data_IF_489757276569
#
_entry.id   IF_489757276569
#
_cell.length_a   1.000
_cell.length_b   1.000
_cell.length_c   1.000
_cell.angle_alpha   90.00
_cell.angle_beta   90.00
_cell.angle_gamma   90.00
#
_symmetry.space_group_name_H-M   'P 1'
#
loop_
_entity.id
_entity.type
_entity.pdbx_description
1 polymer ?
#
# COMPACT_ATOMS: atom_id res chain seq x y z
N UNK A 1 53.95 -21.79 -37.38
CA UNK A 1 53.93 -21.75 -36.01
C UNK A 1 52.48 -20.26 -36.52
N UNK A 2 51.47 -20.92 -36.15
CA UNK A 2 50.32 -19.57 -36.56
C UNK A 2 49.75 -19.97 -34.76
N UNK A 3 49.40 -19.01 -34.64
CA UNK A 3 47.97 -18.61 -33.78
C UNK A 3 48.12 -16.88 -33.25
N UNK A 4 47.27 -16.01 -33.45
CA UNK A 4 47.01 -14.58 -32.92
C UNK A 4 45.92 -14.05 -33.03
N UNK A 5 45.07 -13.97 -32.29
CA UNK A 5 44.27 -12.39 -32.12
C UNK A 5 43.04 -12.67 -32.60
N UNK A 6 42.27 -12.96 -31.19
CA UNK A 6 40.31 -13.33 -31.10
C UNK A 6 40.19 -11.87 -31.12
N UNK A 7 39.19 -11.17 -32.11
CA UNK A 7 38.21 -10.03 -32.54
C UNK A 7 37.20 -9.98 -31.93
N UNK A 8 36.67 -9.69 -31.00
CA UNK A 8 35.17 -9.61 -30.01
C UNK A 8 34.91 -8.49 -30.49
N UNK A 9 33.68 -8.13 -31.80
CA UNK A 9 33.80 -7.57 -32.33
C UNK A 9 32.38 -6.48 -31.20
N UNK A 10 32.15 -5.33 -30.59
CA UNK A 10 31.42 -4.40 -29.90
C UNK A 10 30.19 -4.35 -30.70
N UNK A 11 28.92 -5.13 -29.53
CA UNK A 11 27.45 -5.93 -29.93
C UNK A 11 27.16 -4.29 -29.36
N UNK A 12 27.23 -2.67 -30.38
CA UNK A 12 25.99 -1.73 -30.38
C UNK A 12 24.33 -2.44 -30.12
N UNK A 13 23.88 -2.81 -28.79
CA UNK A 13 22.56 -2.56 -28.71
C UNK A 13 21.41 -1.43 -28.96
N UNK A 14 21.30 -1.41 -29.76
CA UNK A 14 20.18 -0.26 -30.42
C UNK A 14 18.75 -0.84 -29.53
N UNK A 15 18.88 -0.20 -28.52
CA UNK A 15 17.30 0.05 -28.10
C UNK A 15 16.18 0.15 -28.94
N UNK A 16 14.80 -0.30 -28.86
CA UNK A 16 13.71 0.03 -29.72
C UNK A 16 12.89 1.47 -29.56
N UNK A 17 13.08 2.23 -30.48
CA UNK A 17 12.13 3.58 -30.63
C UNK A 17 10.78 2.98 -29.49
N UNK A 18 10.45 2.47 -29.34
CA UNK A 18 9.16 2.47 -28.75
C UNK A 18 8.86 2.85 -27.17
N UNK A 19 10.19 2.33 -26.45
CA UNK A 19 10.14 3.02 -24.94
C UNK A 19 9.82 4.28 -25.05
N UNK A 20 9.95 5.28 -25.71
CA UNK A 20 10.70 7.00 -25.59
C UNK A 20 8.54 7.14 -26.09
N UNK A 21 7.65 6.69 -26.50
CA UNK A 21 6.67 7.17 -26.78
C UNK A 21 5.52 7.70 -25.56
N UNK A 22 5.55 6.18 -24.37
CA UNK A 22 5.03 6.25 -23.08
C UNK A 22 5.55 7.17 -22.46
N UNK A 23 6.41 7.74 -22.51
CA UNK A 23 6.81 8.72 -21.13
C UNK A 23 6.23 10.76 -21.65
N UNK A 24 5.77 10.76 -22.72
CA UNK A 24 5.12 12.07 -22.89
C UNK A 24 3.54 12.49 -22.84
N UNK A 25 2.57 11.48 -22.94
CA UNK A 25 1.59 11.54 -22.86
C UNK A 25 0.50 11.21 -21.49
N UNK A 26 1.49 11.37 -20.44
CA UNK A 26 0.68 11.40 -19.05
C UNK A 26 0.92 12.86 -18.28
N UNK A 27 1.69 13.99 -18.80
CA UNK A 27 1.39 15.09 -18.64
C UNK A 27 0.61 16.24 -19.30
N UNK A 28 -0.31 16.40 -19.66
CA UNK A 28 -1.72 16.71 -20.47
C UNK A 28 -3.12 16.60 -20.36
N UNK A 29 -3.18 16.14 -18.73
CA UNK A 29 -4.80 15.75 -18.11
C UNK A 29 -4.84 16.26 -16.91
N UNK A 30 -4.27 17.82 -16.53
CA UNK A 30 -4.32 18.30 -15.33
C UNK A 30 -4.81 19.52 -15.48
N UNK A 31 -5.56 19.95 -16.44
CA UNK A 31 -6.26 21.14 -16.78
C UNK A 31 -7.42 21.32 -16.91
N UNK A 32 -8.56 21.12 -16.47
CA UNK A 32 -10.19 21.45 -16.84
C UNK A 32 -10.65 20.76 -15.61
N UNK A 33 -10.55 22.02 -14.46
CA UNK A 33 -11.98 22.36 -13.58
C UNK A 33 -11.89 23.69 -12.86
N UNK A 34 -12.96 24.47 -14.24
CA UNK A 34 -13.65 25.33 -13.22
C UNK A 34 -14.90 25.77 -14.78
N UNK A 35 -16.56 26.13 -13.88
CA UNK A 35 -17.38 26.52 -14.54
C UNK A 35 -18.15 25.13 -14.53
N UNK A 36 -19.29 24.87 -13.49
CA UNK A 36 -20.60 25.46 -13.85
C UNK A 36 -21.24 25.59 -12.27
N UNK A 37 -21.63 26.50 -11.92
CA UNK A 37 -22.78 26.66 -11.02
C UNK A 37 -23.94 26.72 -12.21
N UNK A 38 -25.41 26.27 -11.61
CA UNK A 38 -26.66 26.79 -11.47
C UNK A 38 -27.54 27.17 -9.90
N UNK A 39 -27.74 28.71 -9.86
CA UNK A 39 -28.19 28.96 -8.97
C UNK A 39 -30.15 29.09 -9.26
N UNK A 40 -30.78 29.18 -7.92
CA UNK A 40 -31.83 29.26 -7.72
C UNK A 40 -32.87 28.37 -7.41
N UNK A 41 -33.81 28.00 -6.23
CA UNK A 41 -35.20 27.29 -6.52
C UNK A 41 -35.87 27.48 -4.97
N UNK A 42 -36.12 28.79 -4.34
CA UNK A 42 -36.46 28.82 -3.56
C UNK A 42 -38.35 28.12 -3.53
N UNK A 43 -38.86 27.71 -2.43
CA UNK A 43 -39.88 27.51 -1.85
C UNK A 43 -40.55 27.00 -0.62
N UNK A 44 -40.73 27.94 -0.28
CA UNK A 44 -42.09 27.30 1.40
C UNK A 44 -41.99 26.39 2.31
N UNK A 45 -41.94 26.45 3.90
CA UNK A 45 -42.18 25.80 4.91
C UNK A 45 -43.42 25.09 4.75
N UNK A 46 -43.93 24.13 5.65
CA UNK A 46 -44.39 24.53 7.09
C UNK A 46 -43.91 23.92 7.97
N UNK A 47 -43.85 24.39 9.65
CA UNK A 47 -44.02 23.75 10.77
C UNK A 47 -44.30 22.38 10.96
N UNK A 48 -43.82 21.89 11.99
CA UNK A 48 -44.26 21.03 13.36
C UNK A 48 -43.12 20.19 13.96
N UNK A 49 -42.93 19.83 15.43
CA UNK A 49 -42.54 20.15 16.06
C UNK A 49 -41.06 19.30 16.94
N UNK A 50 -40.14 20.15 17.69
CA UNK A 50 -39.15 19.27 18.53
C UNK A 50 -39.88 18.13 19.52
N UNK A 51 -39.15 16.70 19.75
CA UNK A 51 -39.23 16.10 20.52
C UNK A 51 -38.32 16.38 21.35
N UNK A 52 -38.51 16.30 22.56
CA UNK A 52 -37.48 16.38 23.49
C UNK A 52 -35.82 15.26 23.48
N UNK A 53 -35.11 15.99 23.32
CA UNK A 53 -33.74 15.49 23.64
C UNK A 53 -33.84 14.95 25.94
N UNK A 54 -33.77 13.85 25.90
CA UNK A 54 -33.72 13.08 27.20
C UNK A 54 -33.44 11.21 27.35
N UNK A 55 -33.34 10.77 25.78
CA UNK A 55 -33.46 9.32 26.34
C UNK A 55 -31.94 8.10 25.62
N UNK A 56 -31.23 9.25 25.15
CA UNK A 56 -30.30 8.70 24.78
C UNK A 56 -28.93 8.14 26.11
N UNK A 57 -29.05 8.89 26.84
CA UNK A 57 -28.51 8.33 28.34
C UNK A 57 -28.70 7.41 29.01
N UNK A 58 -30.27 6.83 28.81
CA UNK A 58 -30.79 6.03 29.94
C UNK A 58 -30.78 4.63 28.99
N UNK A 59 -30.23 4.49 27.58
CA UNK A 59 -30.27 2.98 27.25
C UNK A 59 -28.65 3.01 27.00
N UNK A 60 -27.64 3.95 27.81
CA UNK A 60 -26.67 3.45 28.00
C UNK A 60 -26.26 2.89 29.19
N UNK A 61 -27.03 3.25 29.92
CA UNK A 61 -26.80 2.78 31.56
C UNK A 61 -27.54 1.37 31.62
N UNK A 62 -27.79 0.95 31.19
CA UNK A 62 -29.03 -0.53 30.92
C UNK A 62 -27.68 -1.69 30.59
N UNK A 63 -26.79 -1.77 29.76
CA UNK A 63 -25.99 -2.12 28.62
C UNK A 63 -24.94 -3.20 29.19
N UNK A 64 -24.36 -2.05 30.51
CA UNK A 64 -23.64 -3.16 31.38
C UNK A 64 -23.33 -3.07 33.11
N UNK A 65 -23.33 -3.77 34.00
CA UNK A 65 -22.46 -4.70 33.78
C UNK A 65 -23.35 -6.80 34.46
N UNK A 66 -22.83 -7.48 33.83
CA UNK A 66 -22.45 -8.97 34.54
C UNK A 66 -21.86 -9.75 33.82
N UNK A 67 -20.57 -10.40 34.62
CA UNK A 67 -20.05 -11.29 33.51
C UNK A 67 -20.52 -12.42 34.68
N UNK A 68 -21.07 -13.77 33.40
CA UNK A 68 -19.93 -15.11 33.85
C UNK A 68 -20.60 -16.55 33.50
N UNK A 69 -20.11 -16.84 32.22
CA UNK A 69 -19.37 -18.20 32.79
C UNK A 69 -19.15 -19.07 31.07
N UNK A 70 -17.69 -19.67 31.31
CA UNK A 70 -16.85 -20.67 30.97
C UNK A 70 -17.64 -21.25 29.27
N UNK A 71 -16.56 -21.17 28.34
CA UNK A 71 -16.67 -22.25 27.66
C UNK A 71 -14.97 -21.98 27.13
N UNK A 72 -14.61 -23.01 26.71
CA UNK A 72 -13.06 -23.52 26.69
C UNK A 72 -13.46 -23.74 25.01
N UNK A 73 -12.58 -22.95 24.71
CA UNK A 73 -12.35 -22.57 22.70
C UNK A 73 -10.95 -22.44 22.47
N UNK A 74 -9.86 -23.15 21.37
CA UNK A 74 -8.92 -22.98 21.30
C UNK A 74 -8.32 -21.62 21.06
N UNK A 75 -7.34 -21.47 22.31
CA UNK A 75 -6.47 -20.15 21.72
C UNK A 75 -6.62 -18.89 21.01
N UNK A 76 -7.55 -17.90 21.56
CA UNK A 76 -7.15 -16.93 20.54
C UNK A 76 -6.04 -15.95 20.80
N UNK A 77 -5.39 -15.96 19.56
CA UNK A 77 -4.32 -14.79 19.00
C UNK A 77 -5.01 -13.76 19.79
N UNK A 78 -3.90 -12.91 21.18
CA UNK A 78 -4.06 -11.62 20.92
C UNK A 78 -4.56 -10.89 19.64
N UNK A 79 -5.54 -10.12 19.70
CA UNK A 79 -5.50 -9.35 18.53
C UNK A 79 -4.84 -7.95 18.50
N UNK A 80 -3.70 -8.25 18.72
CA UNK A 80 -2.61 -6.55 18.48
C UNK A 80 -3.44 -5.15 18.00
N UNK A 81 -2.87 -4.19 18.38
CA UNK A 81 -3.84 -3.22 18.51
C UNK A 81 -4.16 -2.72 16.65
N UNK A 82 -5.23 -2.16 16.43
CA UNK A 82 -5.80 -1.98 15.21
C UNK A 82 -4.52 -1.41 13.52
N UNK A 83 -3.96 -2.34 13.00
CA UNK A 83 -2.76 -1.60 12.02
C UNK A 83 -3.68 -1.36 10.83
N UNK A 84 -3.78 0.13 11.35
CA UNK A 84 -4.06 1.16 10.02
C UNK A 84 -2.75 1.26 9.51
N UNK A 85 -2.97 1.63 8.49
CA UNK A 85 -1.86 1.63 7.54
C UNK A 85 -0.54 2.62 7.81
N UNK A 86 -0.26 2.91 9.48
CA UNK A 86 0.48 3.28 10.48
C UNK A 86 0.98 1.88 10.93
N UNK A 87 1.28 0.60 10.71
CA UNK A 87 2.15 0.16 11.27
C UNK A 87 2.77 -0.89 10.66
N UNK A 88 2.94 -0.31 8.78
CA UNK A 88 4.22 -1.25 8.10
C UNK A 88 5.27 -0.96 8.56
N UNK A 89 6.71 -1.72 8.85
CA UNK A 89 7.60 -1.54 8.64
C UNK A 89 8.23 -0.51 7.88
N UNK A 90 9.28 0.70 8.63
CA UNK A 90 9.87 1.33 8.03
C UNK A 90 11.19 1.03 7.82
N UNK A 91 11.60 1.65 6.51
CA UNK A 91 13.30 0.87 6.60
C UNK A 91 14.09 1.77 7.42
N UNK A 92 14.07 2.97 8.23
CA UNK A 92 14.55 3.48 9.29
C UNK A 92 15.10 2.55 10.42
N UNK A 93 16.38 2.30 10.53
CA UNK A 93 17.14 1.58 11.73
C UNK A 93 17.54 0.30 10.98
N UNK A 94 16.87 -0.40 10.03
CA UNK A 94 17.25 -1.76 9.63
C UNK A 94 18.69 -1.65 8.51
N UNK A 95 19.06 -3.44 8.50
CA UNK A 95 20.00 -3.15 7.71
C UNK A 95 20.63 -1.95 6.46
N UNK A 96 19.24 -2.39 5.08
CA UNK A 96 19.41 -1.96 4.40
C UNK A 96 19.78 -0.03 4.63
N UNK A 97 18.69 0.55 5.12
CA UNK A 97 19.59 2.00 6.08
C UNK A 97 20.91 1.76 6.01
N UNK A 98 21.48 1.00 6.93
CA UNK A 98 23.03 0.95 7.52
C UNK A 98 23.82 1.16 6.08
N UNK A 99 23.52 -0.06 5.18
CA UNK A 99 24.53 -0.38 3.93
C UNK A 99 24.23 0.85 2.74
N UNK A 100 23.52 1.75 3.27
CA UNK A 100 22.71 3.13 2.25
C UNK A 100 23.47 4.24 2.80
N UNK A 101 23.57 4.23 3.78
CA UNK A 101 24.50 5.34 4.60
C UNK A 101 26.34 4.69 4.84
N UNK A 102 26.37 3.80 4.62
CA UNK A 102 28.07 2.96 4.21
C UNK A 102 28.23 3.71 2.59
N UNK A 103 26.74 3.34 1.87
CA UNK A 103 27.45 3.95 0.49
C UNK A 103 27.37 5.39 0.57
N UNK A 104 27.49 6.43 1.31
CA UNK A 104 27.54 7.63 1.36
C UNK A 104 25.76 8.29 1.40
N UNK A 105 24.91 7.93 1.10
CA UNK A 105 23.60 8.28 1.03
C UNK A 105 22.99 8.01 2.44
N UNK A 106 22.46 9.59 2.50
CA UNK A 106 21.26 10.04 3.67
C UNK A 106 20.20 9.88 3.07
N UNK A 107 19.56 9.70 4.10
CA UNK A 107 17.70 9.72 3.81
C UNK A 107 17.11 10.54 5.02
N UNK A 108 15.89 11.57 4.82
CA UNK A 108 15.36 11.72 5.86
C UNK A 108 14.68 11.14 6.13
N UNK A 109 14.42 11.12 7.71
CA UNK A 109 13.42 10.52 8.46
C UNK A 109 11.97 10.88 7.63
N UNK A 110 11.05 9.63 7.67
CA UNK A 110 10.32 10.17 7.04
C UNK A 110 9.82 9.51 5.84
N UNK A 111 10.58 9.80 5.21
CA UNK A 111 11.00 9.93 3.74
C UNK A 111 10.11 8.27 3.43
N UNK A 112 9.10 8.42 1.97
CA UNK A 112 8.41 7.72 1.79
C UNK A 112 9.40 6.27 0.97
N UNK A 113 9.21 5.11 1.13
CA UNK A 113 9.69 3.86 0.92
C UNK A 113 10.35 4.13 -0.50
N UNK A 114 9.34 4.83 -1.54
CA UNK A 114 9.51 4.54 -2.81
C UNK A 114 10.81 5.74 -3.32
N UNK A 115 11.09 6.52 -2.16
CA UNK A 115 12.01 7.52 -2.39
C UNK A 115 13.51 6.57 -2.25
N UNK A 116 12.90 5.96 -0.77
CA UNK A 116 14.40 5.20 -0.41
C UNK A 116 14.90 4.06 -2.13
N UNK A 117 13.75 3.04 -2.51
CA UNK A 117 13.98 2.72 -3.28
C UNK A 117 15.02 2.92 -4.62
N UNK A 118 14.69 4.34 -5.09
CA UNK A 118 15.23 5.31 -5.99
C UNK A 118 16.89 5.79 -5.61
N UNK A 119 16.80 6.24 -4.54
CA UNK A 119 17.93 6.24 -3.72
C UNK A 119 19.29 5.12 -3.73
N UNK A 120 18.37 4.05 -3.63
CA UNK A 120 19.34 2.78 -3.21
C UNK A 120 19.86 2.50 -4.62
N UNK A 121 18.94 2.37 -5.86
CA UNK A 121 19.21 2.09 -7.35
C UNK A 121 20.19 3.07 -7.98
N UNK A 122 20.43 4.41 -7.23
CA UNK A 122 21.57 5.19 -7.78
C UNK A 122 22.99 5.10 -7.04
N UNK A 123 22.48 4.86 -5.72
CA UNK A 123 23.86 4.15 -4.74
C UNK A 123 24.46 2.53 -5.39
N UNK A 124 23.49 1.61 -5.63
CA UNK A 124 23.92 0.45 -6.59
C UNK A 124 24.90 0.84 -8.01
N UNK A 125 24.32 2.02 -8.79
CA UNK A 125 25.23 2.20 -9.70
C UNK A 125 26.27 2.60 -9.67
N UNK A 126 26.51 3.79 -8.14
CA UNK A 126 27.61 4.48 -8.34
C UNK A 126 28.69 3.38 -7.64
N UNK A 127 28.13 2.52 -6.04
CA UNK A 127 28.94 1.33 -6.06
C UNK A 127 30.02 0.68 -7.27
N UNK A 128 29.10 0.24 -8.15
CA UNK A 128 28.86 -0.72 -9.50
C UNK A 128 30.33 0.28 -10.38
N UNK A 129 30.48 1.10 -10.24
CA UNK A 129 31.14 2.64 -11.15
C UNK A 129 32.53 2.43 -10.11
N UNK A 130 32.57 2.36 -9.21
CA UNK A 130 33.42 1.87 -8.25
C UNK A 130 33.86 1.19 -8.34
N UNK A 131 33.92 -0.29 -9.22
CA UNK A 131 34.23 -1.21 -9.00
C UNK A 131 33.81 -1.91 -7.19
N UNK A 132 33.14 -1.82 -6.86
CA UNK A 132 32.98 -2.02 -5.42
C UNK A 132 31.42 -3.23 -5.49
N UNK A 133 31.57 -4.32 -6.47
CA UNK A 133 30.49 -4.53 -6.95
C UNK A 133 29.84 -5.87 -5.44
N UNK A 134 30.62 -6.38 -4.33
CA UNK A 134 30.35 -6.91 -3.57
C UNK A 134 29.19 -6.01 -2.26
N UNK A 135 29.67 -4.94 -2.58
CA UNK A 135 28.76 -4.30 -1.31
C UNK A 135 27.19 -3.63 -2.33
N UNK A 136 27.45 -3.20 -3.34
CA UNK A 136 26.60 -2.84 -4.29
C UNK A 136 24.90 -4.06 -4.11
N UNK A 137 25.80 -5.61 -4.19
CA UNK A 137 24.87 -6.42 -4.24
C UNK A 137 24.82 -6.64 -2.88
N UNK A 138 25.51 -6.60 -1.83
CA UNK A 138 24.71 -6.83 -0.35
C UNK A 138 23.63 -5.61 -0.12
N UNK A 139 23.90 -4.54 -0.67
CA UNK A 139 23.09 -3.47 -0.81
C UNK A 139 21.83 -3.20 -1.44
N UNK A 140 21.27 -4.34 -2.64
CA UNK A 140 20.87 -4.65 -3.51
C UNK A 140 19.83 -6.03 -2.73
N UNK A 141 20.65 -6.77 -2.06
CA UNK A 141 19.77 -8.03 -1.13
C UNK A 141 18.98 -7.17 0.13
N UNK A 142 19.70 -6.59 0.76
CA UNK A 142 19.13 -5.77 1.83
C UNK A 142 17.92 -5.16 1.54
N UNK A 143 17.91 -4.65 0.68
CA UNK A 143 16.95 -4.15 0.04
C UNK A 143 15.35 -4.64 -0.46
N UNK A 144 15.71 -6.10 -0.89
CA UNK A 144 14.67 -6.57 -1.85
C UNK A 144 14.25 -8.01 -0.37
N UNK A 145 15.13 -7.95 0.67
CA UNK A 145 14.92 -8.65 1.64
C UNK A 145 13.64 -7.60 2.59
N UNK A 146 13.99 -6.24 2.93
CA UNK A 146 13.43 -5.32 3.34
C UNK A 146 11.78 -5.43 2.46
N UNK A 147 11.94 -5.11 1.27
CA UNK A 147 10.94 -5.06 0.32
C UNK A 147 9.93 -6.54 0.17
N UNK A 148 10.50 -7.29 0.57
CA UNK A 148 9.54 -9.01 0.83
C UNK A 148 9.18 -8.66 1.89
N UNK A 149 9.88 -8.88 3.24
CA UNK A 149 9.32 -8.70 4.48
C UNK A 149 8.30 -7.63 4.88
N UNK A 150 8.11 -6.32 4.60
CA UNK A 150 7.41 -5.63 3.89
C UNK A 150 5.90 -6.05 3.28
N UNK A 151 5.80 -6.24 2.33
CA UNK A 151 4.91 -6.96 1.42
C UNK A 151 4.05 -8.10 2.07
N UNK A 152 4.89 -8.93 2.47
CA UNK A 152 4.29 -10.08 3.64
C UNK A 152 3.58 -9.74 4.65
N UNK A 153 4.05 -8.57 5.66
CA UNK A 153 3.57 -7.45 6.60
C UNK A 153 2.20 -7.15 5.87
N UNK A 154 2.04 -6.31 5.03
CA UNK A 154 0.69 -5.73 4.09
C UNK A 154 -0.19 -6.92 3.70
N UNK A 155 0.60 -8.20 3.06
CA UNK A 155 -0.65 -9.07 3.21
C UNK A 155 -1.09 -9.57 4.23
N UNK A 156 -0.16 -9.37 5.06
CA UNK A 156 -0.83 -10.29 6.48
C UNK A 156 -1.72 -9.36 7.00
N UNK A 157 -1.35 -7.80 6.88
CA UNK A 157 -2.49 -6.55 7.15
C UNK A 157 -3.55 -6.73 6.89
N UNK A 158 -3.96 -7.32 5.45
CA UNK A 158 -4.76 -7.04 4.60
C UNK A 158 -5.61 -7.86 4.95
N UNK A 159 -5.24 -9.32 4.71
CA UNK A 159 -6.03 -10.63 5.57
C UNK A 159 -6.98 -10.50 6.78
N UNK A 160 -6.01 -10.19 7.38
CA UNK A 160 -6.59 -9.94 9.05
C UNK A 160 -7.78 -8.89 8.86
N UNK A 161 -7.88 -7.77 7.97
CA UNK A 161 -8.56 -6.59 7.59
C UNK A 161 -9.97 -7.10 6.70
N UNK A 162 -9.66 -8.50 5.92
CA UNK A 162 -10.59 -9.01 5.59
C UNK A 162 -11.19 -9.48 6.26
N UNK A 163 -10.75 -11.00 7.26
CA UNK A 163 -11.60 -11.08 8.55
C UNK A 163 -12.19 -10.84 9.26
N UNK A 164 -11.78 -9.04 9.76
CA UNK A 164 -12.74 -8.41 10.46
C UNK A 164 -13.86 -7.69 9.75
N UNK A 165 -13.73 -7.67 8.66
CA UNK A 165 -14.81 -7.04 8.09
C UNK A 165 -15.59 -8.40 7.50
N UNK A 166 -15.47 -9.92 8.16
CA UNK A 166 -16.40 -10.75 7.36
C UNK A 166 -16.79 -10.46 5.48
N UNK A 167 -15.26 -10.38 4.78
CA UNK A 167 -15.20 -10.41 3.46
C UNK A 167 -15.18 -11.69 3.09
N UNK A 168 -15.58 -11.77 1.53
CA UNK A 168 -14.98 -13.16 1.18
C UNK A 168 -13.75 -13.43 0.96
N UNK A 169 -12.74 -14.22 1.49
CA UNK A 169 -11.73 -15.04 1.17
C UNK A 169 -11.36 -15.42 -0.35
N UNK A 170 -12.69 -15.09 -0.89
CA UNK A 170 -12.54 -16.12 -2.52
C UNK A 170 -11.61 -14.62 -3.24
N UNK A 171 -12.01 -13.27 -2.74
CA UNK A 171 -11.51 -12.17 -3.31
C UNK A 171 -10.76 -11.65 -3.26
N UNK A 172 -10.14 -12.09 -1.62
CA UNK A 172 -8.84 -11.91 -1.09
C UNK A 172 -7.79 -12.64 -2.19
N UNK A 173 -8.04 -14.05 -2.23
CA UNK A 173 -7.27 -14.80 -3.13
C UNK A 173 -6.85 -14.48 -4.74
N UNK A 174 -7.85 -14.04 -5.27
CA UNK A 174 -7.77 -12.92 -6.67
C UNK A 174 -7.16 -11.85 -6.50
N UNK A 175 -7.41 -11.21 -5.98
CA UNK A 175 -6.34 -9.75 -5.72
C UNK A 175 -4.94 -10.42 -5.45
N UNK A 176 -4.97 -11.24 -4.47
CA UNK A 176 -3.24 -11.35 -4.29
C UNK A 176 -3.01 -12.39 -5.43
N UNK A 177 -3.73 -12.85 -6.32
CA UNK A 177 -3.22 -13.74 -7.36
C UNK A 177 -2.92 -12.82 -8.83
N UNK A 178 -3.67 -11.38 -8.56
CA UNK A 178 -4.02 -10.81 -9.16
C UNK A 178 -2.80 -9.84 -9.53
N UNK A 179 -1.55 -9.47 -8.41
CA UNK A 179 -0.55 -8.90 -8.44
C UNK A 179 -0.87 -7.50 -8.14
N UNK A 180 -2.01 -7.72 -7.24
CA UNK A 180 -2.50 -6.04 -7.22
C UNK A 180 -1.25 -4.93 -6.08
N UNK A 181 -1.29 -4.24 -6.03
CA UNK A 181 -0.33 -3.46 -5.20
C UNK A 181 -1.39 -3.08 -3.72
N UNK A 182 -0.26 -4.03 -3.03
CA UNK A 182 -1.13 -4.30 -1.57
C UNK A 182 -1.32 -3.48 -0.22
N UNK A 183 -0.29 -2.22 -0.96
CA UNK A 183 -0.45 -1.00 -0.28
C UNK A 183 -1.69 0.07 -0.43
N UNK A 184 -1.70 -0.20 -1.59
CA UNK A 184 -3.57 0.63 -2.47
C UNK A 184 -4.70 -0.17 -2.17
N UNK A 185 -4.57 -1.54 -1.97
CA UNK A 185 -5.33 -2.56 -1.12
C UNK A 185 -5.88 -2.24 0.21
N UNK A 186 -4.54 -1.95 0.81
CA UNK A 186 -4.96 -2.18 2.01
C UNK A 186 -4.79 -0.41 2.65
N UNK A 187 -4.76 0.17 1.61
CA UNK A 187 -5.42 1.83 1.88
C UNK A 187 -7.34 2.07 1.70
N UNK A 188 -7.74 1.01 0.52
CA UNK A 188 -8.94 1.75 0.47
C UNK A 188 -9.73 0.37 1.77
N UNK A 189 -9.04 -0.57 2.73
CA UNK A 189 -9.76 -1.66 3.41
C UNK A 189 -9.68 -0.11 3.97
N UNK A 190 -8.95 0.40 4.59
CA UNK A 190 -9.02 1.24 5.62
C UNK A 190 -9.77 2.53 5.72
N UNK A 191 -10.88 2.52 4.27
CA UNK A 191 -11.50 3.34 4.15
C UNK A 191 -12.97 3.05 4.94
N UNK A 192 -13.54 3.88 6.13
CA UNK A 192 -14.98 3.63 6.25
C UNK A 192 -16.02 3.23 5.09
N UNK A 193 -15.78 3.55 3.61
CA UNK A 193 -16.05 2.43 2.72
C UNK A 193 -16.02 1.26 2.71
N UNK A 194 -15.13 0.73 3.01
CA UNK A 194 -14.86 -0.66 2.92
C UNK A 194 -15.84 -1.51 3.99
N UNK A 195 -16.46 -0.94 5.39
CA UNK A 195 -17.60 -1.43 6.22
C UNK A 195 -18.57 -1.51 5.39
N UNK A 196 -19.00 -1.08 4.28
CA UNK A 196 -20.56 -1.18 3.80
C UNK A 196 -20.08 -2.14 2.83
N UNK A 197 -18.97 -2.79 2.77
CA UNK A 197 -19.12 -3.91 1.75
C UNK A 197 -19.29 -5.58 2.21
N UNK A 198 -19.53 -5.82 3.67
CA UNK A 198 -19.53 -6.54 4.11
C UNK A 198 -21.16 -6.96 3.49
N UNK A 199 -21.21 -8.76 3.26
CA UNK A 199 -22.15 -9.39 2.83
C UNK A 199 -22.26 -8.96 0.79
N UNK A 200 -21.42 -8.48 0.62
CA UNK A 200 -20.97 -8.31 -1.06
C UNK A 200 -20.39 -9.63 -1.70
N UNK A 201 -20.72 -10.55 -2.78
CA UNK A 201 -19.93 -10.94 -3.54
C UNK A 201 -18.50 -10.86 -3.95
N UNK A 202 -18.11 -11.64 -3.64
CA UNK A 202 -16.59 -11.55 -4.17
C UNK A 202 -16.39 -10.82 -5.13
N UNK A 203 -16.39 -11.40 -6.46
CA UNK A 203 -16.48 -10.21 -7.54
C UNK A 203 -16.63 -8.68 -7.62
N UNK A 204 -17.26 -8.27 -6.91
CA UNK A 204 -17.91 -7.11 -6.65
C UNK A 204 -16.73 -6.76 -5.45
N UNK A 205 -16.66 -6.96 -4.91
CA UNK A 205 -15.22 -6.77 -3.26
C UNK A 205 -13.97 -6.63 -4.34
N UNK A 206 -13.55 -7.44 -5.09
CA UNK A 206 -12.50 -7.71 -5.89
C UNK A 206 -12.62 -6.23 -7.15
N UNK A 207 -13.60 -6.16 -7.59
CA UNK A 207 -13.53 -4.89 -8.31
C UNK A 207 -13.33 -3.36 -7.81
N UNK A 208 -14.04 -3.60 -6.95
CA UNK A 208 -14.36 -2.13 -5.61
C UNK A 208 -12.75 -1.78 -5.08
N UNK A 209 -11.81 -2.96 -5.14
CA UNK A 209 -10.39 -2.54 -4.33
C UNK A 209 -9.35 -2.93 -5.79
N UNK A 210 -9.73 -3.39 -6.97
CA UNK A 210 -8.98 -3.09 -7.93
C UNK A 210 -9.01 -2.04 -8.85
N UNK A 211 -10.35 -1.19 -8.59
CA UNK A 211 -10.75 0.15 -9.53
C UNK A 211 -9.87 1.05 -9.83
N UNK A 212 -9.21 0.97 -11.02
CA UNK A 212 -8.30 1.69 -11.26
C UNK A 212 -8.37 3.66 -11.31
N UNK A 213 -8.16 3.99 -10.26
CA UNK A 213 -7.39 5.45 -10.06
C UNK A 213 -6.40 6.10 -10.61
#
# INVERSE_FOLDING_TARGET
MMLGGEGVAARKTVLPAELIACAVTLRAACEHEDQQRPSHGSDSTPFHPSPPMSTLQDALKNALPGASSSGTGPAARDPGPPVGAAALPQPEGTEWAKRLAEAGVRMDAGAPVAGWVQKTVGAIKALEAQGRKHDARALGQARDEFVKAREKRAWEAVKARFESLNLPEKAYRAIKQEGADVEKVLARLHTRRAETWTGQAAAKVRDLLLEKT
#
